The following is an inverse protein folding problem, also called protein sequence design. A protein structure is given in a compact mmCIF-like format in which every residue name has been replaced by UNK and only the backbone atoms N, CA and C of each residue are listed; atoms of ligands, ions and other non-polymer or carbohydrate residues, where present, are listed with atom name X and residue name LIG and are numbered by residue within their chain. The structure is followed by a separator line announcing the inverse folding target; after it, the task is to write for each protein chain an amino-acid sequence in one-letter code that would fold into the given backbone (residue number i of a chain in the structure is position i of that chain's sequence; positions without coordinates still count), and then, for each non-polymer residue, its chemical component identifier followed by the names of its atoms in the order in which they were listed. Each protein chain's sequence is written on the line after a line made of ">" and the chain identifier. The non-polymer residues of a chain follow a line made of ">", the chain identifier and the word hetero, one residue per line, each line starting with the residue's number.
data_IF_724563856567
#
_entry.id   IF_724563856567
#
_cell.length_a   1.000
_cell.length_b   1.000
_cell.length_c   1.000
_cell.angle_alpha   90.00
_cell.angle_beta   90.00
_cell.angle_gamma   90.00
#
_symmetry.space_group_name_H-M   'P 1'
#
loop_
_entity.id
_entity.type
_entity.pdbx_description
1 polymer ?
#
# COMPACT_ATOMS: atom_id res chain seq x y z
N UNK A 1 -26.31 22.07 -9.01
CA UNK A 1 -24.87 21.70 -9.80
C UNK A 1 -23.96 21.00 -9.76
N UNK A 2 -23.48 20.21 -9.32
CA UNK A 2 -22.20 19.66 -8.95
C UNK A 2 -21.17 20.11 -9.54
N UNK A 3 -20.36 20.81 -8.75
CA UNK A 3 -19.02 21.46 -9.28
C UNK A 3 -17.75 20.71 -10.20
N UNK A 4 -18.01 20.19 -11.40
CA UNK A 4 -17.06 19.16 -11.51
C UNK A 4 -15.57 19.80 -11.95
N UNK A 5 -15.91 20.94 -11.16
CA UNK A 5 -14.56 22.01 -11.86
C UNK A 5 -13.63 21.60 -10.58
N UNK A 6 -13.96 21.15 -9.45
CA UNK A 6 -13.46 21.02 -7.97
C UNK A 6 -12.48 19.39 -8.05
N UNK A 7 -12.54 18.61 -9.82
CA UNK A 7 -12.04 17.19 -9.16
C UNK A 7 -10.94 16.93 -9.62
N UNK A 8 -10.23 18.22 -9.56
CA UNK A 8 -8.74 18.15 -10.88
C UNK A 8 -7.76 19.74 -10.44
N UNK A 9 -7.55 19.66 -9.34
CA UNK A 9 -6.32 20.60 -8.68
C UNK A 9 -5.00 20.08 -8.66
N UNK A 10 -5.09 19.99 -10.40
CA UNK A 10 -3.30 19.52 -10.29
C UNK A 10 -2.53 20.10 -9.39
N UNK A 11 -1.35 19.68 -8.79
CA UNK A 11 -0.47 19.93 -7.88
C UNK A 11 0.77 21.22 -8.65
N UNK A 12 0.59 22.35 -8.00
CA UNK A 12 1.67 22.98 -7.72
C UNK A 12 3.04 22.91 -8.28
N UNK A 13 3.52 22.96 -9.34
CA UNK A 13 4.73 22.36 -10.20
C UNK A 13 5.64 22.32 -8.99
N UNK A 14 6.22 23.26 -8.07
CA UNK A 14 7.00 22.90 -7.09
C UNK A 14 6.41 21.96 -5.85
N UNK A 15 5.61 22.24 -5.72
CA UNK A 15 4.99 20.68 -4.98
C UNK A 15 5.11 19.45 -5.43
N UNK A 16 4.80 19.05 -6.53
CA UNK A 16 4.83 18.04 -7.75
C UNK A 16 6.44 17.62 -8.03
N UNK A 17 6.97 18.83 -8.32
CA UNK A 17 8.65 18.23 -7.92
C UNK A 17 8.88 17.78 -6.73
N UNK A 18 8.50 18.43 -5.57
CA UNK A 18 9.27 17.88 -4.38
C UNK A 18 8.87 16.55 -4.12
N UNK A 19 7.60 16.29 -4.32
CA UNK A 19 7.05 14.84 -4.70
C UNK A 19 7.94 13.80 -5.05
N UNK A 20 8.52 13.80 -6.55
CA UNK A 20 9.08 13.04 -7.22
C UNK A 20 10.15 12.94 -6.56
N UNK A 21 11.05 13.94 -6.13
CA UNK A 21 12.51 14.22 -5.52
C UNK A 21 12.35 12.96 -4.66
N UNK A 22 11.37 13.16 -3.60
CA UNK A 22 11.25 12.27 -2.33
C UNK A 22 10.95 10.45 -2.90
N UNK A 23 10.05 10.57 -3.78
CA UNK A 23 9.78 9.18 -4.33
C UNK A 23 11.07 8.51 -5.10
N UNK A 24 11.60 9.77 -5.97
CA UNK A 24 13.17 9.20 -6.35
C UNK A 24 14.10 8.73 -5.55
N UNK A 25 14.46 9.63 -4.31
CA UNK A 25 15.37 9.35 -3.03
C UNK A 25 15.02 7.75 -2.47
N UNK A 26 13.66 7.29 -2.00
CA UNK A 26 13.02 6.86 -1.12
C UNK A 26 12.85 5.50 -1.91
N UNK A 27 12.85 5.44 -2.88
CA UNK A 27 12.91 4.69 -4.34
C UNK A 27 13.93 3.92 -4.47
N UNK A 28 15.01 4.89 -4.95
CA UNK A 28 15.99 4.70 -4.96
C UNK A 28 16.88 4.00 -4.26
N UNK A 29 16.65 4.32 -2.72
CA UNK A 29 17.48 3.70 -1.43
C UNK A 29 16.92 2.54 -1.61
N UNK A 30 15.52 2.08 -2.01
CA UNK A 30 14.99 0.93 -1.49
C UNK A 30 15.34 0.06 -2.81
N UNK A 31 15.45 0.19 -4.28
CA UNK A 31 15.60 -0.62 -5.41
C UNK A 31 17.54 -0.76 -5.16
N UNK A 32 18.13 0.30 -4.80
CA UNK A 32 19.41 -0.60 -4.37
C UNK A 32 19.63 -1.55 -3.31
N UNK A 33 18.93 -1.35 -2.34
CA UNK A 33 19.04 -2.80 -1.48
C UNK A 33 18.82 -3.73 -2.10
N UNK A 34 17.63 -3.71 -2.69
CA UNK A 34 16.85 -5.11 -3.53
C UNK A 34 18.00 -5.24 -4.58
N UNK A 35 18.29 -3.90 -5.50
CA UNK A 35 19.58 -5.02 -6.45
C UNK A 35 20.81 -5.86 -5.98
N UNK A 36 21.24 -5.58 -4.32
CA UNK A 36 22.03 -6.49 -3.40
C UNK A 36 21.37 -7.81 -2.74
N UNK A 37 20.37 -8.10 -3.18
CA UNK A 37 19.52 -9.36 -2.30
C UNK A 37 19.07 -10.22 -3.32
N UNK A 38 19.42 -10.17 -4.61
CA UNK A 38 19.34 -11.36 -5.58
C UNK A 38 17.59 -11.75 -5.74
N UNK A 39 16.60 -10.65 -5.46
CA UNK A 39 15.52 -10.95 -5.76
C UNK A 39 14.81 -11.31 -7.07
N UNK A 40 14.37 -12.59 -7.41
CA UNK A 40 13.46 -12.63 -8.62
C UNK A 40 12.16 -12.00 -8.68
N UNK A 41 12.15 -11.79 -9.85
CA UNK A 41 10.46 -11.26 -10.51
C UNK A 41 9.06 -11.91 -10.08
N UNK A 42 9.78 -13.54 -9.36
CA UNK A 42 9.04 -14.84 -9.13
C UNK A 42 8.72 -14.00 -7.75
N UNK A 43 9.88 -13.80 -6.91
CA UNK A 43 9.34 -13.76 -5.76
C UNK A 43 8.82 -12.27 -5.19
N UNK A 44 8.74 -10.79 -6.19
CA UNK A 44 8.04 -10.11 -5.77
C UNK A 44 6.98 -10.14 -6.26
N UNK A 45 6.14 -10.92 -7.54
CA UNK A 45 4.93 -11.58 -7.89
C UNK A 45 4.42 -12.22 -6.77
N UNK A 46 4.95 -13.44 -6.44
CA UNK A 46 4.39 -13.91 -5.61
C UNK A 46 3.83 -13.15 -4.02
N UNK A 47 4.99 -12.50 -3.72
CA UNK A 47 4.58 -11.70 -2.82
C UNK A 47 3.52 -10.83 -2.43
N UNK A 48 3.29 -10.00 -4.38
CA UNK A 48 2.07 -8.99 -4.23
C UNK A 48 0.70 -10.01 -4.82
N UNK A 49 0.51 -11.27 -5.04
CA UNK A 49 -0.19 -12.16 -5.36
C UNK A 49 -1.09 -12.72 -4.03
N UNK A 50 -0.04 -12.74 -3.21
CA UNK A 50 -0.33 -13.40 -1.33
C UNK A 50 -0.80 -11.88 -1.02
N UNK A 51 -0.84 -10.61 -1.26
CA UNK A 51 -1.10 -9.76 -0.63
C UNK A 51 -2.69 -9.58 -0.12
N UNK A 52 -2.93 -9.74 0.46
CA UNK A 52 -4.70 -9.49 0.99
C UNK A 52 -5.30 -8.48 0.51
N UNK A 53 -6.49 -9.21 0.06
CA UNK A 53 -7.33 -8.56 -0.89
C UNK A 53 -8.07 -6.96 -0.09
N UNK A 54 -8.22 -7.00 0.86
CA UNK A 54 -8.84 -6.20 1.97
C UNK A 54 -7.57 -5.32 2.41
N UNK A 55 -6.14 -5.09 2.22
CA UNK A 55 -5.36 -4.73 2.04
C UNK A 55 -4.78 -3.72 1.16
N UNK A 56 -4.93 -4.19 0.09
CA UNK A 56 -4.91 -3.41 -1.29
C UNK A 56 -5.86 -2.53 -1.55
N UNK A 57 -7.07 -2.90 -0.99
CA UNK A 57 -8.49 -2.14 -0.89
C UNK A 57 -8.09 -1.08 -0.05
N UNK A 58 -7.66 -1.44 1.12
CA UNK A 58 -7.45 -0.37 2.46
C UNK A 58 -6.29 0.75 1.66
N UNK A 59 -4.99 -0.01 1.06
CA UNK A 59 -4.32 0.95 0.18
C UNK A 59 -4.72 2.22 -0.25
N UNK A 60 -5.35 1.58 -1.49
CA UNK A 60 -6.44 2.23 -2.44
C UNK A 60 -7.15 3.09 -1.55
N UNK A 61 -8.20 2.69 -0.56
CA UNK A 61 -8.48 3.97 -0.13
C UNK A 61 -8.06 5.50 1.01
N UNK A 62 -6.54 4.79 1.18
CA UNK A 62 -5.94 5.87 1.96
C UNK A 62 -5.30 6.55 0.99
N UNK A 63 -4.66 6.48 -0.46
CA UNK A 63 -4.06 7.00 -0.92
C UNK A 63 -5.22 8.03 -1.71
N UNK A 64 -5.96 7.45 -1.60
CA UNK A 64 -7.27 8.64 -2.33
C UNK A 64 -7.58 9.45 -1.51
N UNK A 65 -7.76 9.14 0.12
CA UNK A 65 -7.90 9.86 0.96
C UNK A 65 -6.47 10.69 1.44
N UNK A 66 -5.50 10.73 0.94
CA UNK A 66 -3.94 11.46 0.86
C UNK A 66 -4.12 12.18 -0.30
N UNK A 67 -4.68 11.77 -0.79
CA UNK A 67 -4.63 13.32 -2.09
C UNK A 67 -5.29 14.06 -1.94
N UNK A 68 -6.20 14.08 -1.40
CA UNK A 68 -7.37 15.28 -0.71
C UNK A 68 -6.60 16.07 0.08
N UNK A 69 -6.08 15.17 0.56
CA UNK A 69 -5.24 16.00 1.68
C UNK A 69 -3.55 16.58 1.30
N UNK A 70 -3.40 17.26 0.46
CA UNK A 70 -2.08 17.61 0.06
C UNK A 70 -1.01 17.72 0.98
N UNK A 71 0.24 16.57 1.13
CA UNK A 71 1.41 17.14 2.01
C UNK A 71 1.85 18.42 2.61
N UNK A 72 1.48 19.34 1.29
CA UNK A 72 1.33 20.67 0.99
C UNK A 72 0.54 21.17 2.30
N UNK A 73 -0.46 21.09 2.79
CA UNK A 73 -1.65 21.79 3.20
C UNK A 73 -1.27 21.02 4.46
N UNK A 74 -0.43 20.13 5.10
CA UNK A 74 -0.42 19.23 6.07
C UNK A 74 0.74 19.94 6.40
N UNK A 75 1.80 19.95 5.66
CA UNK A 75 3.13 20.87 6.16
C UNK A 75 2.84 22.08 6.44
N UNK A 76 2.02 22.93 6.08
CA UNK A 76 1.50 24.51 6.19
C UNK A 76 0.68 24.64 7.58
N UNK A 77 -0.19 23.62 7.91
CA UNK A 77 -0.78 23.30 9.19
C UNK A 77 0.46 22.89 10.64
N UNK A 78 0.89 22.77 9.82
CA UNK A 78 2.30 21.97 10.83
C UNK A 78 2.82 23.00 11.42
N UNK A 79 3.64 23.74 9.80
CA UNK A 79 4.15 24.66 10.64
C UNK A 79 3.87 25.99 11.08
N UNK A 80 2.29 26.44 10.63
CA UNK A 80 1.36 26.90 11.78
C UNK A 80 1.60 26.55 13.15
N UNK A 81 1.10 25.06 13.46
CA UNK A 81 1.12 24.83 14.88
C UNK A 81 2.33 24.83 15.28
N UNK A 82 3.67 24.95 14.71
CA UNK A 82 4.58 24.42 15.51
C UNK A 82 5.92 25.23 15.17
N UNK A 83 5.54 25.73 14.39
CA UNK A 83 6.99 26.52 13.85
C UNK A 83 7.77 25.89 12.40
N UNK A 84 8.80 26.55 11.95
CA UNK A 84 9.46 25.50 11.07
C UNK A 84 9.03 26.05 9.64
N UNK A 85 9.79 25.69 8.07
CA UNK A 85 9.29 25.59 7.02
C UNK A 85 8.45 24.78 6.33
N UNK A 86 7.39 24.97 5.89
CA UNK A 86 5.87 24.03 5.38
C UNK A 86 6.87 22.70 4.66
N UNK A 87 7.72 23.00 3.34
CA UNK A 87 8.77 21.88 2.97
C UNK A 87 9.06 20.87 3.61
N UNK A 88 9.79 21.02 4.89
CA UNK A 88 10.13 20.55 5.96
C UNK A 88 9.44 19.34 6.36
N UNK A 89 8.14 20.09 6.85
CA UNK A 89 6.93 19.29 7.40
C UNK A 89 5.94 18.53 6.67
N UNK A 90 6.30 19.06 5.26
CA UNK A 90 5.99 17.56 4.44
C UNK A 90 6.77 16.63 4.03
N UNK A 91 7.97 17.00 4.01
CA UNK A 91 9.23 15.79 3.76
C UNK A 91 9.10 14.94 4.84
N UNK A 92 9.00 15.30 6.45
CA UNK A 92 8.97 14.61 7.48
C UNK A 92 7.35 13.68 7.24
N UNK A 93 6.44 14.41 6.91
CA UNK A 93 5.07 13.67 6.97
C UNK A 93 5.18 12.50 5.46
N UNK A 94 5.65 12.85 4.65
CA UNK A 94 6.02 11.61 3.51
C UNK A 94 6.81 10.36 3.98
N UNK A 95 8.19 10.90 4.69
CA UNK A 95 8.74 10.15 5.10
C UNK A 95 7.86 8.89 6.47
N UNK A 96 7.27 9.93 7.10
CA UNK A 96 6.10 8.70 7.52
C UNK A 96 5.05 8.48 7.22
N UNK A 97 4.84 8.45 6.38
CA UNK A 97 3.72 7.99 5.77
C UNK A 97 4.00 6.61 5.00
N UNK A 98 5.47 6.87 4.24
CA UNK A 98 5.94 5.70 3.66
C UNK A 98 7.02 5.04 4.63
N UNK A 99 7.26 4.95 5.53
CA UNK A 99 7.94 4.18 6.69
C UNK A 99 6.84 3.29 7.38
N UNK A 100 5.63 4.04 7.91
CA UNK A 100 4.39 3.63 8.62
C UNK A 100 4.02 2.63 7.33
N UNK A 101 3.85 2.79 6.36
CA UNK A 101 3.25 2.06 5.31
C UNK A 101 4.29 0.49 4.61
N UNK A 102 5.62 0.70 5.31
CA UNK A 102 6.30 0.04 4.90
C UNK A 102 6.64 -1.31 5.70
N UNK A 103 6.49 -0.80 7.19
CA UNK A 103 6.37 -1.36 8.01
C UNK A 103 4.63 -2.40 8.16
N UNK A 104 3.94 -1.91 7.85
CA UNK A 104 2.55 -2.67 8.09
C UNK A 104 2.60 -3.45 6.67
N UNK A 105 3.05 -3.34 5.77
CA UNK A 105 3.26 -4.04 4.72
C UNK A 105 3.97 -5.39 4.36
N UNK A 106 5.10 -4.88 4.56
CA UNK A 106 6.46 -5.69 5.63
C UNK A 106 5.58 -7.00 6.41
N UNK A 107 4.87 -6.30 7.65
CA UNK A 107 4.64 -7.30 8.70
C UNK A 107 3.57 -8.37 7.69
N UNK A 108 2.52 -7.71 7.02
CA UNK A 108 1.38 -8.13 6.93
C UNK A 108 1.59 -9.27 5.74
N UNK A 109 1.97 -8.46 4.97
CA UNK A 109 2.80 -9.84 3.52
C UNK A 109 3.39 -10.89 4.19
N UNK A 110 4.40 -10.35 5.04
CA UNK A 110 5.02 -11.61 5.98
C UNK A 110 4.77 -12.53 6.89
N UNK A 111 3.84 -11.99 6.85
CA UNK A 111 2.47 -13.37 8.15
C UNK A 111 1.76 -13.81 7.28
N UNK A 112 1.37 -13.79 6.05
CA UNK A 112 0.70 -14.51 5.23
C UNK A 112 1.39 -15.35 4.38
N UNK A 113 2.81 -15.21 3.88
CA UNK A 113 3.85 -16.01 3.58
C UNK A 113 4.17 -17.06 4.59
N UNK A 114 3.99 -16.32 5.60
CA UNK A 114 5.03 -16.98 6.65
C UNK A 114 6.47 -17.35 6.57
N UNK A 115 6.96 -16.11 5.72
CA UNK A 115 8.25 -15.91 5.56
C UNK A 115 8.91 -14.69 5.71
N UNK A 116 10.17 -14.31 6.09
CA UNK A 116 10.37 -13.04 5.61
C UNK A 116 11.39 -13.00 4.32
N UNK A 117 10.70 -12.60 3.09
CA UNK A 117 11.60 -12.60 1.76
C UNK A 117 11.99 -11.17 1.30
N UNK A 118 13.03 -10.88 0.94
CA UNK A 118 13.99 -9.97 0.02
C UNK A 118 12.51 -9.23 -1.04
N UNK A 119 11.55 -10.27 -1.58
CA UNK A 119 10.92 -10.25 -2.38
C UNK A 119 9.73 -9.53 -1.72
N UNK A 120 9.30 -9.80 -0.59
CA UNK A 120 8.33 -9.52 0.39
C UNK A 120 8.18 -7.74 0.91
N UNK A 121 9.64 -7.64 0.60
CA UNK A 121 10.34 -6.08 1.39
C UNK A 121 10.34 -5.62 -0.21
N UNK A 122 10.62 -5.86 -1.02
CA UNK A 122 10.36 -5.64 -2.42
C UNK A 122 8.64 -4.97 -2.64
N UNK A 123 7.93 -5.38 -2.31
CA UNK A 123 6.37 -5.64 -2.58
C UNK A 123 6.16 -4.55 -2.01
N UNK A 124 6.33 -4.55 -0.42
CA UNK A 124 6.20 -3.30 0.90
C UNK A 124 6.45 -2.31 0.03
N UNK A 125 7.85 -2.00 -0.60
CA UNK A 125 8.14 -0.39 -0.80
C UNK A 125 7.32 -0.13 -1.79
N UNK A 126 7.32 -1.06 -2.81
CA UNK A 126 6.53 -0.72 -4.02
C UNK A 126 4.80 0.23 -3.59
N UNK A 127 4.23 -0.58 -2.66
CA UNK A 127 3.27 -0.01 -1.83
C UNK A 127 3.16 1.35 -0.93
N UNK A 128 4.58 1.15 0.15
CA UNK A 128 4.79 2.81 0.26
C UNK A 128 5.13 3.39 -0.63
N UNK A 129 5.72 3.44 -1.72
CA UNK A 129 6.10 4.34 -2.82
C UNK A 129 4.98 4.79 -3.53
N UNK A 130 3.49 4.00 -3.64
CA UNK A 130 2.60 4.30 -4.42
C UNK A 130 1.74 5.41 -3.48
N UNK A 131 2.09 5.15 -2.24
CA UNK A 131 1.29 6.05 -1.53
C UNK A 131 1.91 7.76 -0.92
N UNK A 132 3.24 7.56 -1.67
CA UNK A 132 3.85 8.84 -1.31
C UNK A 132 4.22 9.91 -2.77
N UNK A 133 3.29 8.75 -3.62
CA UNK A 133 3.73 9.16 -5.35
C UNK A 133 2.70 10.20 -5.69
N UNK A 134 3.22 11.50 -6.47
CA UNK A 134 2.44 12.19 -6.75
C UNK A 134 1.03 12.15 -7.41
N UNK A 135 -0.30 12.26 -7.42
CA UNK A 135 -1.26 12.35 -8.45
C UNK A 135 -1.62 10.57 -8.74
N UNK A 136 -1.41 10.07 -7.51
CA UNK A 136 -2.05 8.52 -7.68
C UNK A 136 -3.52 8.30 -7.45
N UNK A 137 -4.05 9.44 -6.28
CA UNK A 137 -5.39 8.96 -6.16
C UNK A 137 -6.29 9.25 -7.06
N UNK A 138 -6.22 9.21 -8.28
CA UNK A 138 -7.26 9.15 -9.54
C UNK A 138 -7.39 7.44 -9.83
N UNK A 139 -6.14 6.94 -9.96
CA UNK A 139 -6.15 5.41 -10.79
C UNK A 139 -6.02 4.29 -9.47
N UNK A 140 -6.67 2.75 -9.69
CA UNK A 140 -5.79 1.95 -8.45
C UNK A 140 -5.20 1.47 -8.98
N UNK A 141 -4.31 1.86 -9.28
CA UNK A 141 -2.78 0.98 -9.43
C UNK A 141 -2.27 -0.03 -9.00
N UNK A 142 -2.61 -0.31 -7.58
CA UNK A 142 -2.37 -1.17 -6.85
C UNK A 142 -3.05 -2.46 -7.01
N UNK A 143 -4.45 -2.45 -6.77
CA UNK A 143 -5.72 -3.49 -7.52
C UNK A 143 -5.18 -3.41 -8.85
N UNK A 144 -4.95 -2.84 -9.88
CA UNK A 144 -4.49 -3.29 -10.89
C UNK A 144 -2.62 -4.74 -10.85
N UNK A 145 -2.47 -3.93 -10.54
CA UNK A 145 -1.16 -4.08 -10.08
C UNK A 145 -0.88 -5.84 -9.06
N UNK A 146 -1.84 -6.13 -8.33
CA UNK A 146 -2.60 -7.42 -7.44
C UNK A 146 -3.29 -8.20 -8.68
N UNK A 147 -4.06 -8.04 -9.34
CA UNK A 147 -4.79 -8.33 -10.36
C UNK A 147 -3.76 -9.20 -11.24
N UNK A 148 -2.90 -8.46 -11.33
CA UNK A 148 -1.87 -8.72 -12.52
C UNK A 148 -0.80 -9.79 -12.30
N UNK A 149 -0.40 -9.74 -10.73
CA UNK A 149 -0.02 -10.65 -9.81
C UNK A 149 -0.03 -11.96 -10.11
N UNK A 150 -1.65 -12.19 -9.40
CA UNK A 150 -2.69 -13.08 -9.52
C UNK A 150 -2.78 -13.61 -10.74
N UNK A 151 -3.04 -12.92 -11.92
CA UNK A 151 -3.02 -13.55 -13.08
C UNK A 151 -1.57 -14.47 -13.80
N UNK A 152 -0.59 -13.60 -13.00
CA UNK A 152 0.49 -14.06 -13.63
C UNK A 152 0.89 -15.73 -13.04
N UNK A 153 0.45 -15.80 -11.38
CA UNK A 153 0.64 -16.71 -10.61
C UNK A 153 -0.83 -17.79 -10.69
N UNK A 154 -1.39 -17.64 -11.55
CA UNK A 154 -2.50 -18.38 -12.29
C UNK A 154 -3.39 -18.82 -11.47
N UNK A 155 -3.77 -18.08 -10.20
CA UNK A 155 -4.51 -17.88 -9.01
C UNK A 155 -4.23 -18.35 -7.86
N UNK A 156 -3.34 -19.66 -8.06
CA UNK A 156 -2.93 -19.97 -7.01
C UNK A 156 -2.90 -19.90 -5.57
N UNK A 157 -2.55 -18.20 -5.25
CA UNK A 157 -2.80 -18.10 -4.08
C UNK A 157 -4.48 -17.01 -3.19
N UNK A 158 -5.35 -16.75 -4.64
CA UNK A 158 -6.51 -17.04 -4.30
C UNK A 158 -7.19 -16.62 -3.11
N UNK A 159 -7.28 -17.95 -2.73
CA UNK A 159 -7.76 -18.60 -1.44
C UNK A 159 -7.18 -17.92 -0.30
N UNK A 160 -5.79 -18.01 -0.09
CA UNK A 160 -4.71 -17.07 0.94
C UNK A 160 -5.42 -15.83 0.63
N UNK A 161 -5.64 -15.18 -0.07
CA UNK A 161 -5.49 -13.92 -0.88
C UNK A 161 -6.74 -13.20 -0.01
N UNK A 162 -7.76 -13.84 -0.53
CA UNK A 162 -9.08 -13.83 -0.30
C UNK A 162 -9.25 -14.06 1.66
N UNK A 163 -9.52 -15.31 1.67
CA UNK A 163 -9.69 -15.17 2.75
C UNK A 163 -8.77 -15.59 3.97
N UNK A 164 -7.52 -14.52 3.81
CA UNK A 164 -6.59 -14.73 5.29
C UNK A 164 -7.10 -13.00 6.12
N UNK A 165 -8.55 -13.15 5.84
CA UNK A 165 -8.92 -12.11 7.21
C UNK A 165 -9.43 -12.88 8.48
N UNK A 166 -8.93 -12.33 9.67
CA UNK A 166 -8.44 -13.02 10.73
C UNK A 166 -10.32 -12.70 11.50
N UNK A 167 -10.94 -12.38 10.70
CA UNK A 167 -12.37 -11.55 11.02
C UNK A 167 -13.39 -12.95 10.25
N UNK A 168 -13.02 -13.36 9.00
CA UNK A 168 -13.62 -14.32 8.21
C UNK A 168 -13.06 -15.82 9.26
N UNK A 169 -12.05 -15.88 9.43
CA UNK A 169 -11.84 -17.86 10.20
C UNK A 169 -12.45 -17.56 11.72
N UNK A 170 -12.87 -16.32 12.24
CA UNK A 170 -13.49 -16.72 13.44
C UNK A 170 -15.16 -16.29 12.91
N UNK A 171 -15.92 -16.24 12.06
CA UNK A 171 -17.01 -16.30 11.58
C UNK A 171 -17.20 -17.76 10.73
N UNK A 172 -16.51 -17.98 10.03
CA UNK A 172 -16.45 -19.41 10.01
C UNK A 172 -16.53 -20.64 10.91
N UNK A 173 -15.31 -20.41 11.69
CA UNK A 173 -15.31 -21.12 13.07
C UNK A 173 -16.17 -20.77 13.96
N UNK A 174 -17.31 -19.89 13.89
CA UNK A 174 -18.45 -19.74 14.68
C UNK A 174 -19.51 -20.47 14.14
N UNK A 175 -19.97 -20.20 12.35
CA UNK A 175 -20.88 -20.52 11.87
C UNK A 175 -20.45 -22.24 11.96
N UNK A 176 -19.41 -22.86 11.14
CA UNK A 176 -19.22 -24.21 11.71
C UNK A 176 -19.57 -24.92 13.07
N UNK A 177 -19.21 -23.96 14.28
CA UNK A 177 -19.03 -24.47 15.35
C UNK A 177 -20.98 -24.41 16.17
N UNK A 178 -22.19 -23.73 14.94
CA UNK A 178 -23.24 -23.64 14.75
C UNK A 178 -24.38 -24.49 14.24
N UNK A 179 -23.16 -24.79 13.34
CA UNK A 179 -23.80 -25.99 12.43
C UNK A 179 -24.08 -27.21 13.07
N UNK A 180 -24.55 -27.80 13.64
CA UNK A 180 -24.23 -29.58 14.32
C UNK A 180 -24.32 -30.59 12.58
N UNK A 181 -23.55 -30.65 12.61
CA UNK A 181 -22.79 -31.75 11.56
C UNK A 181 -23.11 -32.66 11.82
N UNK A 182 -24.56 -33.73 11.99
CA UNK A 182 -24.69 -34.69 12.15
C UNK A 182 -24.59 -35.67 11.11
N UNK A 183 -23.15 -36.44 11.31
CA UNK A 183 -22.47 -37.39 10.22
C UNK A 183 -23.68 -38.54 10.32
N UNK A 184 -23.89 -39.16 9.22
CA UNK A 184 -25.17 -39.67 9.17
C UNK A 184 -23.80 -41.34 9.35
N UNK A 185 -24.21 -42.24 10.37
CA UNK A 185 -23.38 -43.51 11.08
C UNK A 185 -23.61 -44.40 9.39
#
# INVERSE_FOLDING_TARGET
>A
MVDWAAQGAKLRTTDYLAKVIIVAVLGGFGLMWAANKAVTVGDYVTAIAKTPVWIVLAIELLDKFSDKKDYTYWGITMSRRYGGHPVLWGIIIAVLAFAGTLYVMTGTIAMNMSSYSAGVLLAAITYSLYIVMPETGDDELILFLWIAATIATKGQYLNEAVFSLPFISKLVNVVISKVPISLPI
#
